data_IF_846624279153
#
_entry.id   IF_846624279153
#
_cell.length_a   1.000
_cell.length_b   1.000
_cell.length_c   1.000
_cell.angle_alpha   90.00
_cell.angle_beta   90.00
_cell.angle_gamma   90.00
#
_symmetry.space_group_name_H-M   'P 1'
#
loop_
_entity.id
_entity.type
_entity.pdbx_description
1 polymer ?
#
# COMPACT_ATOMS: atom_id res chain seq x y z
N UNK A 1 11.34 -11.01 12.43
CA UNK A 1 10.18 -11.18 11.43
C UNK A 1 8.96 -10.98 12.71
N UNK A 2 8.01 -10.53 11.82
CA UNK A 2 6.84 -9.83 12.94
C UNK A 2 5.81 -11.19 13.39
N UNK A 3 6.03 -12.09 12.86
CA UNK A 3 5.00 -12.95 13.36
C UNK A 3 3.63 -12.97 13.03
N UNK A 4 3.62 -12.39 11.80
CA UNK A 4 2.32 -12.12 11.28
C UNK A 4 1.78 -12.96 10.04
N UNK A 5 0.66 -13.49 9.75
CA UNK A 5 -0.05 -14.68 8.71
C UNK A 5 0.86 -14.04 7.25
N UNK A 6 1.39 -14.40 6.42
CA UNK A 6 1.84 -13.54 5.50
C UNK A 6 1.22 -14.50 4.02
N UNK A 7 0.43 -14.23 3.31
CA UNK A 7 0.20 -14.45 2.25
C UNK A 7 0.80 -14.00 0.47
N UNK A 8 1.14 -14.39 -0.51
CA UNK A 8 1.56 -14.10 -1.40
C UNK A 8 0.46 -13.44 -2.85
N UNK A 9 0.20 -12.52 -3.37
CA UNK A 9 -0.90 -12.61 -4.04
C UNK A 9 0.04 -12.24 -5.73
N UNK A 10 -0.55 -12.86 -6.57
CA UNK A 10 0.03 -12.95 -8.03
C UNK A 10 -0.89 -13.29 -8.77
N UNK A 11 -0.45 -12.53 -9.96
CA UNK A 11 -0.75 -12.83 -11.44
C UNK A 11 -0.19 -14.07 -12.02
N UNK A 12 1.12 -14.57 -11.38
CA UNK A 12 2.12 -15.26 -12.42
C UNK A 12 2.06 -17.05 -11.44
N UNK A 13 1.77 -17.27 -13.11
CA UNK A 13 1.53 -19.33 -12.13
C UNK A 13 3.13 -19.49 -11.61
N UNK A 14 4.03 -19.42 -11.88
CA UNK A 14 5.63 -19.71 -11.54
C UNK A 14 5.80 -19.14 -9.73
N UNK A 15 5.32 -17.95 -9.57
CA UNK A 15 5.45 -17.45 -8.25
C UNK A 15 4.27 -18.05 -7.46
N UNK A 16 3.03 -18.20 -7.71
CA UNK A 16 1.90 -19.26 -7.46
C UNK A 16 2.27 -20.62 -6.52
N UNK A 17 3.07 -21.27 -7.77
CA UNK A 17 3.82 -22.88 -7.43
C UNK A 17 4.80 -22.86 -6.53
N UNK A 18 5.91 -21.64 -6.37
CA UNK A 18 6.89 -21.80 -5.15
C UNK A 18 5.70 -21.53 -3.98
N UNK A 19 4.58 -21.36 -3.78
CA UNK A 19 4.04 -20.27 -1.96
C UNK A 19 2.88 -22.23 -2.45
N UNK A 20 2.35 -22.46 -3.03
CA UNK A 20 0.78 -23.14 -2.92
C UNK A 20 -0.15 -22.29 -2.50
N UNK A 21 -0.94 -23.09 -2.68
CA UNK A 21 -2.67 -22.30 -2.71
C UNK A 21 -2.87 -22.66 -1.08
N UNK A 22 -2.13 -22.96 -0.08
CA UNK A 22 -2.46 -22.14 1.32
C UNK A 22 -1.91 -20.87 1.67
N UNK A 23 -0.73 -20.52 0.90
CA UNK A 23 -0.10 -19.24 1.18
C UNK A 23 -0.29 -18.60 0.17
N UNK A 24 -0.36 -18.69 -1.14
CA UNK A 24 -0.72 -17.83 -2.19
C UNK A 24 -1.77 -17.76 -2.69
N UNK A 25 -2.47 -16.61 -3.50
CA UNK A 25 -3.97 -16.37 -3.91
C UNK A 25 -3.73 -15.68 -5.29
N UNK A 26 -3.44 -16.33 -6.27
CA UNK A 26 -3.49 -16.36 -7.82
C UNK A 26 -4.68 -15.50 -8.85
N UNK A 27 -4.40 -14.62 -8.91
CA UNK A 27 -5.44 -13.82 -10.23
C UNK A 27 -5.99 -14.72 -11.26
N UNK A 28 -7.36 -14.75 -10.98
CA UNK A 28 -7.63 -15.61 -12.55
C UNK A 28 -7.63 -15.10 -13.60
N UNK A 29 -7.12 -15.76 -14.78
CA UNK A 29 -7.35 -14.26 -16.22
C UNK A 29 -8.87 -14.12 -16.56
N UNK A 30 -9.48 -14.94 -16.11
CA UNK A 30 -10.52 -14.17 -16.49
C UNK A 30 -11.50 -13.11 -15.66
N UNK A 31 -11.02 -12.73 -14.90
CA UNK A 31 -11.39 -11.36 -14.49
C UNK A 31 -10.43 -10.67 -14.81
N UNK A 32 -11.48 -9.25 -15.33
CA UNK A 32 -10.49 -8.52 -15.66
C UNK A 32 -8.68 -7.99 -14.75
N UNK A 33 -7.58 -8.18 -15.29
CA UNK A 33 -6.47 -7.99 -13.89
C UNK A 33 -6.87 -6.22 -13.03
N UNK A 34 -6.52 -6.72 -12.27
CA UNK A 34 -6.57 -5.83 -11.15
C UNK A 34 -5.37 -4.17 -11.75
N UNK A 35 -6.12 -3.33 -11.89
CA UNK A 35 -5.47 -2.03 -11.94
C UNK A 35 -4.34 -1.22 -11.07
N UNK A 36 -4.54 -2.75 -10.10
CA UNK A 36 -3.49 -2.35 -9.24
C UNK A 36 -3.16 -2.62 -8.01
N UNK A 37 -2.58 -2.60 -6.98
CA UNK A 37 -1.86 -3.76 -5.99
C UNK A 37 -2.95 -3.09 -5.18
N UNK A 38 -3.67 -2.24 -4.52
CA UNK A 38 -4.81 -2.06 -3.65
C UNK A 38 -5.88 -2.57 -3.96
N UNK A 39 -6.62 -2.59 -5.44
CA UNK A 39 -7.38 -3.38 -6.04
C UNK A 39 -7.18 -4.79 -5.86
N UNK A 40 -6.14 -4.78 -6.08
CA UNK A 40 -5.93 -6.56 -6.09
C UNK A 40 -6.08 -7.42 -4.95
N UNK A 41 -5.34 -6.61 -3.36
CA UNK A 41 -5.49 -6.35 -2.54
C UNK A 41 -6.87 -6.68 -1.74
N UNK A 42 -8.10 -6.03 -2.46
CA UNK A 42 -9.33 -5.53 -2.01
C UNK A 42 -10.28 -7.49 -2.56
N UNK A 43 -9.53 -7.42 -4.15
CA UNK A 43 -10.29 -8.83 -4.07
C UNK A 43 -9.84 -10.03 -4.23
N UNK A 44 -8.29 -10.04 -3.56
CA UNK A 44 -7.71 -11.18 -2.50
C UNK A 44 -9.02 -11.22 -1.15
N UNK A 45 -8.94 -9.98 -0.92
CA UNK A 45 -9.71 -9.86 0.89
C UNK A 45 -11.85 -10.68 0.60
N UNK A 46 -11.43 -10.39 -0.87
CA UNK A 46 -13.17 -10.53 -0.93
C UNK A 46 -13.25 -12.14 -1.72
N UNK A 47 -12.17 -12.99 -2.08
CA UNK A 47 -12.64 -14.07 -2.80
C UNK A 47 -11.34 -15.05 -2.11
N UNK A 48 -10.53 -15.26 -1.45
CA UNK A 48 -9.35 -15.81 -0.77
C UNK A 48 -9.83 -15.99 0.79
N UNK A 49 -10.53 -17.16 0.82
CA UNK A 49 -11.28 -17.60 2.05
C UNK A 49 -10.07 -17.83 3.16
N UNK A 50 -9.05 -17.80 3.34
CA UNK A 50 -7.65 -17.96 3.93
C UNK A 50 -7.83 -16.67 4.66
N UNK A 51 -8.15 -15.66 3.96
CA UNK A 51 -8.30 -14.00 4.28
C UNK A 51 -9.59 -13.78 5.26
N UNK A 52 -10.19 -14.54 5.52
CA UNK A 52 -11.55 -14.46 6.45
C UNK A 52 -11.72 -13.91 7.30
N UNK A 53 -10.74 -14.43 8.07
CA UNK A 53 -10.41 -14.16 9.72
C UNK A 53 -9.71 -13.29 10.13
N UNK A 54 -9.26 -12.14 9.16
CA UNK A 54 -8.29 -11.11 9.60
C UNK A 54 -9.49 -9.70 9.15
N UNK A 55 -9.34 -8.58 10.18
CA UNK A 55 -10.05 -7.45 9.92
C UNK A 55 -8.85 -6.26 9.79
N UNK A 56 -7.42 -6.46 9.63
CA UNK A 56 -6.79 -5.68 8.77
C UNK A 56 -5.57 -6.37 8.20
N UNK A 57 -5.28 -5.67 7.18
CA UNK A 57 -4.04 -6.38 6.45
C UNK A 57 -2.99 -5.05 5.89
N UNK A 58 -2.01 -5.62 5.88
CA UNK A 58 -0.81 -5.20 5.58
C UNK A 58 -0.25 -5.28 3.72
N UNK A 59 -0.25 -4.56 3.30
CA UNK A 59 0.26 -4.55 1.91
C UNK A 59 1.56 -4.27 1.59
N UNK A 60 2.44 -4.98 1.66
CA UNK A 60 4.02 -4.96 0.91
C UNK A 60 3.79 -4.81 -0.15
N UNK A 61 4.53 -3.89 -1.01
CA UNK A 61 5.06 -3.84 -2.28
C UNK A 61 6.31 -4.95 -2.99
N UNK A 62 5.83 -5.83 -3.76
CA UNK A 62 6.94 -6.22 -4.19
C UNK A 62 8.17 -6.38 -4.32
N UNK A 63 8.34 -4.54 -4.77
CA UNK A 63 9.59 -3.58 -5.17
C UNK A 63 9.98 -3.13 -4.14
N UNK A 64 9.72 -3.30 -3.31
CA UNK A 64 9.79 -2.82 -1.80
C UNK A 64 10.44 -3.81 -0.64
N UNK A 65 11.71 -4.75 -1.36
CA UNK A 65 12.35 -6.07 -0.18
C UNK A 65 12.83 -5.38 0.65
N UNK A 66 12.97 -4.33 0.88
CA UNK A 66 13.87 -3.91 2.21
C UNK A 66 13.42 -3.51 3.38
N UNK A 67 11.75 -3.17 3.06
CA UNK A 67 10.63 -3.08 4.49
C UNK A 67 11.02 -4.30 5.52
N UNK A 68 11.36 -3.64 6.38
CA UNK A 68 11.07 -4.45 7.86
C UNK A 68 10.29 -4.66 8.83
N UNK A 69 10.69 -5.72 9.78
CA UNK A 69 9.29 -6.17 10.38
C UNK A 69 8.79 -4.57 11.19
N UNK A 70 9.51 -3.94 11.92
CA UNK A 70 9.38 -2.52 12.36
C UNK A 70 8.61 -1.67 11.73
N UNK A 71 8.91 -1.17 10.54
CA UNK A 71 8.07 -0.57 9.69
C UNK A 71 6.75 -1.30 9.66
N UNK A 72 6.61 -2.62 9.10
CA UNK A 72 5.04 -3.22 9.30
C UNK A 72 4.61 -2.80 10.75
N UNK A 73 5.23 -3.25 11.88
CA UNK A 73 4.34 -3.04 13.13
C UNK A 73 4.34 -1.38 13.13
N UNK A 74 4.76 -0.25 12.66
CA UNK A 74 4.48 0.89 13.28
C UNK A 74 3.28 1.81 11.99
N UNK A 75 3.36 0.67 10.49
CA UNK A 75 1.54 0.65 9.90
C UNK A 75 0.97 0.02 10.54
N UNK A 76 1.00 -1.46 11.40
CA UNK A 76 -0.40 -1.62 12.18
C UNK A 76 -0.75 -0.75 13.14
N UNK A 77 0.17 -0.26 13.45
CA UNK A 77 -0.36 0.33 14.81
C UNK A 77 -0.89 1.56 14.87
N UNK A 78 -1.00 1.92 13.57
CA UNK A 78 -1.95 3.39 12.75
C UNK A 78 -2.93 3.13 12.53
N UNK A 79 -3.63 1.56 12.25
CA UNK A 79 -4.85 1.05 12.27
C UNK A 79 -5.69 1.19 13.33
N UNK A 80 -5.10 1.14 14.81
CA UNK A 80 -5.97 1.54 15.84
C UNK A 80 -6.66 2.67 15.86
N UNK A 81 -6.15 3.90 15.04
CA UNK A 81 -6.74 5.08 14.82
C UNK A 81 -7.04 6.02 13.23
N UNK A 82 -6.78 5.05 12.16
CA UNK A 82 -7.11 5.12 10.98
C UNK A 82 -7.19 4.00 10.03
N UNK A 83 -8.78 4.32 9.07
CA UNK A 83 -8.75 3.23 8.57
C UNK A 83 -7.68 2.60 7.44
N UNK A 84 -6.75 3.42 7.39
CA UNK A 84 -5.71 3.51 6.09
C UNK A 84 -4.41 4.01 6.86
N UNK A 85 -3.67 3.35 6.45
CA UNK A 85 -2.13 3.92 7.11
C UNK A 85 -0.91 3.41 6.09
N UNK A 86 0.18 4.33 6.55
CA UNK A 86 1.36 4.13 5.51
C UNK A 86 2.59 4.61 6.39
N UNK A 87 3.81 4.63 6.09
CA UNK A 87 5.08 4.95 5.87
C UNK A 87 5.65 5.81 5.75
N UNK A 88 6.38 6.80 5.77
CA UNK A 88 7.28 7.50 5.26
C UNK A 88 8.91 7.38 5.79
N UNK A 89 10.33 7.96 4.96
CA UNK A 89 10.90 8.24 5.64
C UNK A 89 12.06 9.79 4.85
N UNK A 90 12.97 10.05 5.91
CA UNK A 90 13.36 11.73 5.00
C UNK A 90 13.73 11.20 3.89
N UNK A 91 13.93 12.45 2.91
CA UNK A 91 14.68 12.15 1.82
C UNK A 91 15.63 13.08 1.37
N UNK A 92 16.69 12.64 0.64
CA UNK A 92 17.62 13.74 0.49
C UNK A 92 17.30 14.46 -0.93
N UNK A 93 17.99 15.95 -0.71
CA UNK A 93 17.52 16.76 -2.05
C UNK A 93 17.56 16.27 -3.57
N UNK A 94 18.64 15.58 -3.87
CA UNK A 94 18.96 14.97 -4.75
C UNK A 94 17.78 14.02 -4.95
N UNK A 95 17.05 12.66 -4.00
CA UNK A 95 16.14 12.06 -4.62
C UNK A 95 14.98 13.22 -4.14
N UNK A 96 14.95 13.97 -3.97
CA UNK A 96 13.52 14.94 -4.24
C UNK A 96 13.48 15.57 -5.65
N UNK A 97 14.33 15.48 -6.59
CA UNK A 97 14.35 15.49 -7.94
C UNK A 97 13.88 14.23 -8.68
N UNK A 98 13.90 12.88 -7.80
CA UNK A 98 13.78 11.84 -8.62
C UNK A 98 12.29 11.45 -8.98
N UNK A 99 11.97 11.75 -10.49
CA UNK A 99 10.58 11.67 -10.62
C UNK A 99 9.93 10.31 -10.27
N UNK A 100 10.58 9.28 -10.24
CA UNK A 100 10.16 7.76 -9.84
C UNK A 100 9.73 8.00 -8.30
N UNK A 101 10.55 8.61 -7.51
CA UNK A 101 10.70 8.54 -6.22
C UNK A 101 9.06 9.45 -5.17
N UNK A 102 8.44 8.86 -4.89
CA UNK A 102 6.86 9.32 -4.61
C UNK A 102 7.29 10.31 -3.23
N UNK A 103 6.52 11.40 -3.13
CA UNK A 103 6.90 12.39 -2.19
C UNK A 103 5.94 12.10 -1.56
N UNK A 104 5.46 12.20 -0.14
CA UNK A 104 4.38 12.90 0.92
C UNK A 104 4.46 14.11 1.11
N UNK A 105 3.04 14.76 1.41
CA UNK A 105 3.04 15.54 2.31
C UNK A 105 2.28 15.54 3.08
N UNK A 106 2.63 15.94 4.75
CA UNK A 106 1.81 15.29 6.09
C UNK A 106 1.76 16.63 6.78
N UNK A 107 1.01 16.47 7.48
CA UNK A 107 1.32 16.89 9.30
C UNK A 107 2.02 16.58 10.21
N UNK A 108 2.40 15.08 9.84
CA UNK A 108 3.23 14.32 11.13
C UNK A 108 2.24 13.33 11.49
N UNK A 109 0.89 13.32 11.26
CA UNK A 109 -0.08 12.77 11.62
C UNK A 109 -1.00 11.43 10.92
N UNK A 110 -1.26 12.94 9.48
CA UNK A 110 -2.13 12.26 8.00
C UNK A 110 -1.54 12.55 6.90
N UNK A 111 -1.63 11.83 5.76
CA UNK A 111 -1.19 12.60 4.82
C UNK A 111 -2.14 13.78 4.40
N UNK A 112 -1.53 14.67 3.44
CA UNK A 112 -2.51 15.39 3.13
C UNK A 112 -1.97 15.74 0.94
N UNK A 113 -1.28 15.06 0.44
CA UNK A 113 -1.19 14.94 -0.95
C UNK A 113 0.40 13.73 -1.02
N UNK A 114 0.41 13.16 -2.10
CA UNK A 114 1.05 12.23 -2.64
C UNK A 114 1.29 12.71 -4.32
N UNK A 115 2.52 12.89 -4.88
CA UNK A 115 2.75 13.28 -6.31
C UNK A 115 4.42 12.67 -6.56
N UNK A 116 4.78 12.26 -7.58
CA UNK A 116 5.80 12.29 -8.02
C UNK A 116 6.58 13.20 -8.79
N UNK A 117 5.66 14.15 -9.07
CA UNK A 117 5.81 15.57 -9.84
C UNK A 117 6.54 16.76 -8.64
N UNK A 118 6.55 16.56 -7.50
CA UNK A 118 6.87 17.59 -6.13
C UNK A 118 8.17 17.28 -6.47
N UNK A 119 8.76 18.86 -6.19
CA UNK A 119 10.25 18.54 -5.92
C UNK A 119 10.54 19.93 -5.19
N UNK A 120 11.67 19.91 -4.13
CA UNK A 120 12.01 21.07 -3.11
C UNK A 120 11.48 20.70 -1.73
N UNK A 121 10.11 20.15 -1.76
CA UNK A 121 9.90 19.39 -0.39
C UNK A 121 9.20 18.02 -0.54
N UNK A 122 8.28 17.45 0.67
CA UNK A 122 7.53 16.33 0.39
C UNK A 122 8.74 15.34 1.48
N UNK A 123 8.55 14.33 2.10
CA UNK A 123 9.21 13.01 2.40
C UNK A 123 8.77 12.23 1.42
N UNK A 124 10.01 10.55 1.80
CA UNK A 124 9.85 9.86 0.42
C UNK A 124 8.94 8.70 1.59
N UNK A 125 7.65 8.70 0.91
CA UNK A 125 6.60 7.97 0.60
C UNK A 125 7.02 6.63 0.58
N UNK A 126 6.88 4.98 1.45
CA UNK A 126 7.01 3.95 1.12
C UNK A 126 6.12 2.79 0.65
N UNK A 127 6.27 2.18 -0.11
CA UNK A 127 5.10 1.49 -0.67
C UNK A 127 4.91 0.10 0.33
N UNK A 128 4.64 0.73 1.71
CA UNK A 128 3.51 -0.12 2.37
C UNK A 128 2.77 0.67 2.91
N UNK A 129 1.30 -0.16 3.15
CA UNK A 129 -0.20 0.17 3.00
C UNK A 129 -0.19 -0.75 4.24
N UNK A 130 -1.32 -0.08 5.07
CA UNK A 130 -2.14 -0.73 6.16
C UNK A 130 -3.60 -0.57 5.95
N UNK A 131 -4.56 -1.58 6.25
CA UNK A 131 -5.52 -1.15 5.50
C UNK A 131 -6.87 -2.16 6.69
N UNK A 132 -8.22 -1.04 7.33
CA UNK A 132 -8.81 -2.04 7.57
C UNK A 132 -9.73 -2.39 6.67
N UNK A 133 -10.64 -4.00 7.23
CA UNK A 133 -11.22 -4.66 6.07
C UNK A 133 -12.15 -3.71 5.13
N UNK A 134 -13.00 -3.23 5.92
CA UNK A 134 -14.00 -2.63 5.11
C UNK A 134 -13.69 -1.51 4.20
N UNK A 135 -12.31 -0.53 4.49
CA UNK A 135 -11.84 0.11 3.79
C UNK A 135 -11.26 -0.41 2.80
N UNK A 136 -10.89 -1.50 2.79
CA UNK A 136 -10.06 -2.16 1.59
C UNK A 136 -11.21 -2.82 0.44
N UNK A 137 -12.85 -3.11 1.17
CA UNK A 137 -13.41 -3.53 0.22
C UNK A 137 -14.20 -2.85 -0.48
N UNK A 138 -14.14 -1.33 -0.06
CA UNK A 138 -14.53 -0.09 -0.76
C UNK A 138 -13.74 0.75 -1.22
N UNK A 139 -12.78 0.33 -2.04
CA UNK A 139 -11.98 0.64 -2.56
C UNK A 139 -12.14 0.88 -4.27
N UNK A 140 -12.34 -0.52 -4.26
CA UNK A 140 -13.02 -0.52 -5.92
C UNK A 140 -14.09 -0.26 -6.83
N UNK A 141 -15.11 0.34 -5.38
CA UNK A 141 -16.47 1.45 -5.72
C UNK A 141 -16.00 2.81 -5.58
N UNK A 142 -15.08 3.33 -5.11
CA UNK A 142 -14.23 5.10 -5.22
C UNK A 142 -14.31 5.23 -6.52
N UNK A 143 -14.37 6.04 -6.74
CA UNK A 143 -14.46 7.23 -7.33
C UNK A 143 -12.95 7.50 -7.89
N UNK A 144 -12.79 7.27 -8.99
CA UNK A 144 -11.00 7.48 -9.73
C UNK A 144 -11.02 9.19 -9.89
N UNK A 145 -10.17 9.74 -9.95
CA UNK A 145 -9.76 11.10 -10.37
C UNK A 145 -8.61 11.31 -11.15
N UNK A 146 -8.99 12.55 -11.74
CA UNK A 146 -7.65 12.38 -13.13
C UNK A 146 -6.36 12.78 -12.49
N UNK A 147 -5.93 12.90 -11.52
CA UNK A 147 -4.16 12.93 -10.56
C UNK A 147 -4.06 11.78 -10.15
N UNK A 148 -4.90 10.85 -9.88
CA UNK A 148 -4.27 9.29 -9.39
C UNK A 148 -4.17 8.78 -11.12
N UNK A 149 -4.78 9.29 -12.32
CA UNK A 149 -4.33 8.76 -13.68
C UNK A 149 -2.87 9.03 -13.89
N UNK A 150 -2.51 10.74 -13.73
CA UNK A 150 -1.71 11.31 -13.93
C UNK A 150 -0.48 10.36 -12.81
N UNK A 151 -0.52 10.88 -12.07
CA UNK A 151 0.33 10.64 -11.20
C UNK A 151 0.86 8.90 -11.44
N UNK A 152 -0.28 8.08 -11.61
CA UNK A 152 0.00 6.87 -11.16
C UNK A 152 0.04 6.39 -9.93
N UNK A 153 -0.63 6.90 -9.03
CA UNK A 153 -0.58 6.91 -7.32
C UNK A 153 -1.93 6.44 -7.04
N UNK A 154 -2.24 4.98 -6.99
CA UNK A 154 -3.59 4.23 -6.37
C UNK A 154 -4.21 5.40 -4.83
N UNK A 155 -2.99 5.32 -4.08
CA UNK A 155 -3.47 5.97 -2.63
C UNK A 155 -4.12 7.43 -3.17
N UNK A 156 -3.93 8.29 -3.80
CA UNK A 156 -4.77 9.35 -4.00
C UNK A 156 -6.72 8.97 -4.35
N UNK A 157 -6.63 7.86 -4.66
CA UNK A 157 -8.51 7.72 -4.34
C UNK A 157 -8.85 7.61 -3.25
N UNK A 158 -7.58 6.86 -2.19
CA UNK A 158 -8.53 7.42 -0.95
C UNK A 158 -8.71 8.69 -0.14
N UNK A 159 -7.85 9.83 -0.22
CA UNK A 159 -7.90 10.65 -0.40
C UNK A 159 -8.53 11.96 -0.87
N UNK A 160 -9.17 11.15 -2.49
CA UNK A 160 -9.75 12.46 -3.19
C UNK A 160 -11.21 11.41 -2.70
N UNK A 161 -11.63 11.03 -2.09
CA UNK A 161 -12.90 10.47 -1.48
C UNK A 161 -12.88 10.62 -0.52
N UNK A 162 -11.82 11.04 0.32
CA UNK A 162 -12.24 12.05 1.76
C UNK A 162 -11.62 10.94 3.17
N UNK A 163 -10.93 9.79 2.68
CA UNK A 163 -10.32 9.18 3.48
C UNK A 163 -9.56 9.57 3.99
N UNK A 164 -9.48 9.11 5.75
CA UNK A 164 -7.88 9.28 6.39
C UNK A 164 -6.95 8.59 6.22
N UNK A 165 -5.89 9.20 5.48
CA UNK A 165 -4.35 8.04 5.95
C UNK A 165 -3.81 8.19 7.28
N UNK A 166 -3.68 7.47 7.82
CA UNK A 166 -2.50 7.89 8.64
C UNK A 166 -1.29 7.68 8.42
N UNK A 167 -0.10 8.31 9.17
CA UNK A 167 1.35 8.35 8.62
C UNK A 167 2.30 8.46 9.92
N UNK A 168 3.16 7.63 9.35
CA UNK A 168 4.56 7.47 10.60
C UNK A 168 5.95 7.67 10.01
N UNK A 169 6.55 8.28 10.57
CA UNK A 169 7.98 8.16 10.20
C UNK A 169 8.60 7.26 10.74
N UNK A 170 9.53 6.64 9.74
CA UNK A 170 10.27 5.48 9.94
C UNK A 170 11.99 5.80 9.59
N UNK A 171 12.59 5.07 9.89
CA UNK A 171 13.76 4.70 9.78
C UNK A 171 14.29 3.85 8.42
N UNK A 172 14.30 4.17 7.22
CA UNK A 172 14.87 3.25 6.25
C UNK A 172 15.96 3.50 5.37
N UNK A 173 16.77 2.41 5.15
CA UNK A 173 17.99 2.81 4.26
C UNK A 173 17.71 1.80 3.14
N UNK A 174 16.99 1.50 2.73
CA UNK A 174 16.77 0.55 1.20
C UNK A 174 16.76 1.37 0.44
N UNK A 175 17.24 0.98 -0.76
CA UNK A 175 17.13 1.23 -2.25
C UNK A 175 16.10 1.92 -3.17
#
# INVERSE_FOLDING_TARGET
STGLPTYVLTDNMQIFNLFGSENCWIEQEQVASYENGTARCAGAVEKFEALNKFDRFINVQGDMPDITGDIIVYVKRLLDDFPIATAYTEMSEEERKNPNSVKIIHNGHTARWFGRGITGYGDWHLGVYGYERQSLLDYPKLRVYNEENVEKLEQLRWLQNNFMIGVSKVSFDGL
#
